data_IF_431626633128
#
_entry.id   IF_431626633128
#
_cell.length_a   1.000
_cell.length_b   1.000
_cell.length_c   1.000
_cell.angle_alpha   90.00
_cell.angle_beta   90.00
_cell.angle_gamma   90.00
#
_symmetry.space_group_name_H-M   'P 1'
#
loop_
_entity.id
_entity.type
_entity.pdbx_description
1 polymer ?
#
# COMPACT_ATOMS: atom_id res chain seq x y z
N UNK A 1 -10.16 25.34 -42.29
CA UNK A 1 -8.80 24.96 -41.51
C UNK A 1 -9.69 25.13 -40.35
N UNK A 2 -10.36 23.24 -39.84
CA UNK A 2 -10.30 23.03 -38.75
C UNK A 2 -9.84 22.43 -38.00
N UNK A 3 -9.63 23.39 -36.14
CA UNK A 3 -9.13 22.76 -35.33
C UNK A 3 -9.15 21.43 -34.50
N UNK A 4 -9.14 20.41 -35.22
CA UNK A 4 -9.39 19.33 -34.36
C UNK A 4 -9.18 19.55 -32.74
N UNK A 5 -10.59 19.45 -32.12
CA UNK A 5 -10.57 19.37 -30.37
C UNK A 5 -9.94 17.98 -30.38
N UNK A 6 -9.07 17.80 -29.53
CA UNK A 6 -8.63 16.64 -28.71
C UNK A 6 -9.39 16.58 -27.33
N UNK A 7 -10.57 15.78 -27.24
CA UNK A 7 -11.24 15.57 -25.67
C UNK A 7 -10.07 14.65 -25.04
N UNK A 8 -10.12 15.88 -24.31
CA UNK A 8 -9.06 15.10 -23.17
C UNK A 8 -9.63 14.46 -21.86
N UNK A 9 -9.42 13.00 -21.91
CA UNK A 9 -10.32 12.22 -21.00
C UNK A 9 -9.96 12.29 -19.66
N UNK A 10 -10.69 13.00 -18.59
CA UNK A 10 -10.95 13.12 -17.33
C UNK A 10 -10.23 12.14 -16.53
N UNK A 11 -8.62 11.82 -16.75
CA UNK A 11 -8.24 10.94 -15.55
C UNK A 11 -7.89 11.73 -14.44
N UNK A 12 -8.14 10.97 -13.10
CA UNK A 12 -8.16 11.53 -11.91
C UNK A 12 -6.30 11.44 -11.52
N UNK A 13 -5.95 12.18 -11.38
CA UNK A 13 -4.51 12.45 -11.39
C UNK A 13 -4.27 12.80 -9.58
N UNK A 14 -3.59 11.71 -9.13
CA UNK A 14 -3.69 12.04 -7.54
C UNK A 14 -1.98 12.51 -7.77
N UNK A 15 -1.32 13.60 -6.74
CA UNK A 15 -0.19 13.94 -6.40
C UNK A 15 -0.26 13.25 -5.21
N UNK A 16 1.31 12.52 -5.13
CA UNK A 16 1.14 11.73 -4.20
C UNK A 16 2.79 11.56 -3.91
N UNK A 17 3.08 11.39 -2.41
CA UNK A 17 4.32 11.01 -2.50
C UNK A 17 5.00 9.89 -2.31
N UNK A 18 6.12 9.65 -2.41
CA UNK A 18 6.43 8.30 -3.00
C UNK A 18 6.27 6.88 -1.95
N UNK A 19 6.23 7.33 -0.95
CA UNK A 19 5.52 6.23 0.50
C UNK A 19 3.69 6.50 0.64
N UNK A 20 3.51 7.36 0.12
CA UNK A 20 1.68 7.34 -0.21
C UNK A 20 1.25 6.55 -1.41
N UNK A 21 2.25 6.99 -2.55
CA UNK A 21 1.94 5.85 -3.74
C UNK A 21 1.89 4.77 -3.34
N UNK A 22 3.31 3.96 -2.72
CA UNK A 22 3.11 2.54 -2.63
C UNK A 22 2.13 2.19 -2.01
N UNK A 23 1.84 2.78 -0.98
CA UNK A 23 0.28 2.54 0.31
C UNK A 23 -0.75 2.39 -0.56
N UNK A 24 -0.91 3.71 -1.30
CA UNK A 24 -2.41 3.60 -2.46
C UNK A 24 -2.03 2.05 -3.63
N UNK A 25 -1.00 1.93 -3.66
CA UNK A 25 -0.47 0.24 -4.84
C UNK A 25 -1.24 -0.73 -3.74
N UNK A 26 -0.36 -0.82 -2.80
CA UNK A 26 -0.64 -1.81 -1.75
C UNK A 26 -2.21 -1.74 -1.32
N UNK A 27 -2.71 -0.98 -1.10
CA UNK A 27 -4.39 -0.75 -1.09
C UNK A 27 -5.11 -1.01 -2.25
N UNK A 28 -4.60 -1.36 -3.46
CA UNK A 28 -5.24 -2.00 -4.20
C UNK A 28 -4.83 -3.09 -4.37
N UNK A 29 -3.80 -3.65 -4.40
CA UNK A 29 -3.52 -5.25 -4.08
C UNK A 29 -4.58 -5.81 -3.37
N UNK A 30 -4.69 -5.10 -2.40
CA UNK A 30 -5.11 -5.86 -0.99
C UNK A 30 -4.56 -7.34 -0.52
N UNK A 31 -3.39 -7.13 0.07
CA UNK A 31 -2.54 -8.59 0.77
C UNK A 31 -3.35 -9.06 1.92
N UNK A 32 -3.86 -10.31 2.23
CA UNK A 32 -4.57 -10.61 3.14
C UNK A 32 -3.08 -10.54 4.25
N UNK A 33 -2.64 -10.16 4.64
CA UNK A 33 -1.02 -10.39 5.60
C UNK A 33 -0.50 -9.27 5.11
N UNK A 34 0.26 -7.91 5.98
CA UNK A 34 0.93 -7.01 5.98
C UNK A 34 1.65 -7.02 7.47
N UNK A 35 2.97 -7.86 7.42
CA UNK A 35 3.79 -8.07 8.19
C UNK A 35 4.80 -6.58 8.60
N UNK A 36 4.92 -5.48 9.67
CA UNK A 36 5.36 -4.39 9.35
C UNK A 36 6.49 -3.98 10.72
N UNK A 37 7.65 -3.53 10.25
CA UNK A 37 8.48 -2.75 10.80
C UNK A 37 9.02 -1.27 10.74
N UNK A 38 8.89 -0.45 11.57
CA UNK A 38 9.46 0.62 10.73
C UNK A 38 10.42 1.10 10.82
N UNK A 39 10.85 1.91 9.83
CA UNK A 39 12.10 2.08 9.49
C UNK A 39 12.23 3.31 8.48
N UNK A 40 13.04 4.52 8.71
CA UNK A 40 13.32 5.42 7.98
C UNK A 40 13.94 4.83 6.43
N UNK A 41 13.63 5.30 5.86
CA UNK A 41 12.76 6.70 5.02
C UNK A 41 11.40 5.51 5.08
N UNK A 42 10.98 4.41 4.78
CA UNK A 42 10.06 3.23 4.83
C UNK A 42 8.56 3.86 5.82
N UNK A 43 9.31 4.19 6.62
CA UNK A 43 7.70 4.73 7.76
C UNK A 43 6.39 5.10 7.04
N UNK A 44 6.37 6.01 6.44
CA UNK A 44 5.59 6.81 5.87
C UNK A 44 4.63 6.15 4.68
N UNK A 45 5.05 4.83 4.77
CA UNK A 45 4.13 3.70 3.60
C UNK A 45 3.26 3.09 4.47
N UNK A 46 4.04 2.58 5.81
CA UNK A 46 3.12 1.51 6.55
C UNK A 46 1.79 2.90 7.51
N UNK A 47 2.33 3.61 7.80
CA UNK A 47 1.54 4.77 8.08
C UNK A 47 0.33 5.15 7.63
N UNK A 48 0.71 5.21 6.08
CA UNK A 48 -0.40 5.42 4.84
C UNK A 48 -1.58 4.59 5.21
N UNK A 49 -1.08 3.21 4.72
CA UNK A 49 -1.63 2.20 5.17
C UNK A 49 -2.65 1.74 6.15
N UNK A 50 -2.18 1.68 7.04
CA UNK A 50 -2.74 1.77 8.86
C UNK A 50 -3.69 2.65 8.68
N UNK A 51 -3.58 3.50 8.06
CA UNK A 51 -4.60 5.08 8.19
C UNK A 51 -5.97 4.20 7.23
N UNK A 52 -5.12 3.59 6.21
CA UNK A 52 -6.31 3.21 5.41
C UNK A 52 -7.33 2.20 5.90
N UNK A 53 -6.43 1.20 6.11
CA UNK A 53 -6.99 -0.23 7.20
C UNK A 53 -8.28 0.57 7.79
N UNK A 54 -7.65 1.74 8.90
CA UNK A 54 -8.25 2.33 10.46
C UNK A 54 -9.60 2.38 9.22
N UNK A 55 -9.79 3.75 8.56
CA UNK A 55 -10.67 3.96 7.66
C UNK A 55 -11.81 3.08 6.87
N UNK A 56 -11.37 1.85 7.07
CA UNK A 56 -11.99 0.44 6.77
C UNK A 56 -11.84 -0.06 5.56
N UNK A 57 -10.71 1.05 4.65
CA UNK A 57 -10.62 0.55 2.83
C UNK A 57 -9.95 -0.71 2.79
N UNK A 58 -9.58 -1.58 3.52
CA UNK A 58 -8.69 -2.72 3.83
C UNK A 58 -8.84 -3.51 4.55
N UNK A 59 -9.32 -4.53 4.47
CA UNK A 59 -9.57 -5.35 5.65
C UNK A 59 -8.04 -6.61 5.31
N UNK A 60 -7.17 -5.87 5.11
CA UNK A 60 -5.49 -6.78 5.15
C UNK A 60 -5.33 -6.98 7.18
N UNK A 61 -4.54 -7.95 7.31
CA UNK A 61 -4.06 -7.67 8.34
C UNK A 61 -2.55 -7.41 8.83
N UNK A 62 -2.36 -6.51 9.46
CA UNK A 62 -0.91 -5.87 9.79
C UNK A 62 -0.44 -6.37 10.86
N UNK A 63 0.74 -7.07 11.03
CA UNK A 63 1.05 -7.36 12.25
C UNK A 63 2.86 -6.58 12.17
N UNK A 64 2.75 -6.32 13.38
CA UNK A 64 3.96 -5.68 13.97
C UNK A 64 4.94 -6.68 14.32
N UNK A 65 5.98 -6.46 13.70
CA UNK A 65 7.30 -7.10 14.31
C UNK A 65 8.21 -6.19 15.07
N UNK A 66 9.24 -7.32 15.50
CA UNK A 66 9.86 -6.77 16.44
C UNK A 66 11.49 -6.86 15.34
N UNK A 67 11.50 -7.10 13.53
CA UNK A 67 12.38 -6.43 12.70
C UNK A 67 12.32 -7.00 11.48
N UNK A 68 13.07 -6.83 10.83
CA UNK A 68 12.93 -6.90 8.82
C UNK A 68 13.20 -8.64 8.47
N UNK A 69 13.56 -9.43 9.30
CA UNK A 69 14.08 -10.54 9.12
C UNK A 69 12.61 -11.01 9.63
N UNK A 70 12.06 -10.53 11.27
CA UNK A 70 10.73 -11.43 11.61
C UNK A 70 9.59 -10.91 10.46
N UNK A 71 9.80 -10.21 10.22
CA UNK A 71 8.86 -9.64 8.65
C UNK A 71 9.00 -10.55 7.51
N UNK A 72 10.05 -10.36 6.94
CA UNK A 72 9.56 -11.22 5.97
C UNK A 72 9.77 -13.13 6.77
N UNK A 73 9.75 -13.34 7.59
CA UNK A 73 9.77 -15.00 8.06
C UNK A 73 8.03 -14.93 8.37
N UNK A 74 7.76 -13.87 8.78
CA UNK A 74 6.20 -14.00 9.03
C UNK A 74 5.27 -14.04 7.66
N UNK A 75 5.65 -13.27 6.53
CA UNK A 75 4.91 -13.12 5.53
C UNK A 75 5.12 -14.45 4.83
N UNK A 76 6.43 -15.24 4.62
CA UNK A 76 6.73 -16.39 4.15
C UNK A 76 5.58 -17.31 4.74
N UNK A 77 5.94 -17.36 6.45
CA UNK A 77 4.79 -18.72 7.00
C UNK A 77 3.26 -18.35 6.75
N UNK A 78 2.48 -16.60 6.58
CA UNK A 78 1.59 -16.80 5.98
C UNK A 78 0.80 -17.21 4.61
N UNK A 79 1.93 -17.03 3.55
CA UNK A 79 2.04 -17.33 2.47
C UNK A 79 2.10 -18.70 2.72
N UNK A 80 2.59 -19.76 3.39
CA UNK A 80 2.40 -21.18 3.70
C UNK A 80 0.96 -21.30 3.89
N UNK A 81 0.24 -20.50 4.78
CA UNK A 81 -0.61 -20.79 5.54
C UNK A 81 -2.09 -20.44 3.91
N UNK A 82 -1.88 -19.92 3.12
CA UNK A 82 -2.87 -19.76 2.01
C UNK A 82 -2.96 -18.11 1.95
N UNK A 83 -2.51 -17.28 2.25
CA UNK A 83 -2.72 -15.77 2.54
C UNK A 83 -1.27 -15.49 0.76
#
# INVERSE_FOLDING_TARGET
MQRKSYKTTHKNIHALTGGAAAAEALRQMEPDVMAVYPITPQTPIIETFAKMKADGKVETEIIQVESEHSAMSAVVGAQAAGA
#
